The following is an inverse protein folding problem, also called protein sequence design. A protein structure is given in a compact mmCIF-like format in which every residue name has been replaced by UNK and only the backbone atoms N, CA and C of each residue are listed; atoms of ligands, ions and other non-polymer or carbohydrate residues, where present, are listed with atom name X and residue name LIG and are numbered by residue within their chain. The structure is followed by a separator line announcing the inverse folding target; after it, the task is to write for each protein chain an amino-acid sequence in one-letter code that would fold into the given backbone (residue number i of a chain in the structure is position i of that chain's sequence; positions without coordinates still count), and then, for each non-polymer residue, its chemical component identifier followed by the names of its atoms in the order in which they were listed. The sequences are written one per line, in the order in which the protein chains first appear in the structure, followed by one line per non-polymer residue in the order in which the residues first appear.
data_IF_345989180706
#
_entry.id   IF_345989180706
#
_cell.length_a   1.000
_cell.length_b   1.000
_cell.length_c   1.000
_cell.angle_alpha   90.00
_cell.angle_beta   90.00
_cell.angle_gamma   90.00
#
_symmetry.space_group_name_H-M   'P 1'
#
loop_
_entity.id
_entity.type
_entity.pdbx_description
1 polymer ?
#
# COMPACT_ATOMS: atom_id res chain seq x y z
N UNK A 1 -10.49 -4.83 -9.60
CA UNK A 1 -9.50 -5.04 -7.96
C UNK A 1 -9.15 -6.54 -7.78
N UNK A 2 -8.29 -7.29 -7.38
CA UNK A 2 -8.32 -8.97 -6.92
C UNK A 2 -7.56 -8.89 -5.98
N UNK A 3 -7.89 -9.48 -4.95
CA UNK A 3 -7.46 -9.64 -2.99
C UNK A 3 -7.00 -11.21 -3.17
N UNK A 4 -5.69 -11.07 -2.55
CA UNK A 4 -5.21 -12.30 -1.43
C UNK A 4 -6.32 -13.10 -0.83
N UNK A 5 -6.23 -14.05 -0.30
CA UNK A 5 -6.42 -14.20 1.31
C UNK A 5 -5.10 -13.78 1.89
N UNK A 6 -5.43 -13.45 3.69
CA UNK A 6 -4.68 -13.06 4.49
C UNK A 6 -3.14 -13.90 4.05
N UNK A 7 -2.09 -12.99 4.09
CA UNK A 7 -0.60 -13.44 4.27
C UNK A 7 0.00 -14.26 5.30
N UNK A 8 -1.00 -14.71 6.41
CA UNK A 8 -0.77 -15.14 7.45
C UNK A 8 -0.25 -16.65 7.19
N UNK A 9 0.76 -17.40 7.63
CA UNK A 9 1.75 -18.63 7.42
C UNK A 9 2.77 -17.90 6.04
N UNK A 10 2.61 -17.03 5.46
CA UNK A 10 3.35 -17.11 4.71
C UNK A 10 4.68 -15.59 4.56
N UNK A 11 5.57 -16.79 5.29
CA UNK A 11 7.00 -16.21 6.13
C UNK A 11 8.79 -16.19 5.47
N UNK A 12 8.07 -16.51 4.12
CA UNK A 12 8.93 -16.30 2.78
C UNK A 12 8.81 -14.88 2.40
N UNK A 13 8.05 -14.57 2.62
CA UNK A 13 7.68 -13.08 2.42
C UNK A 13 8.41 -11.89 3.81
N UNK A 14 9.23 -12.73 4.38
CA UNK A 14 10.11 -11.96 5.65
C UNK A 14 11.02 -11.39 5.26
N UNK A 15 12.06 -11.76 4.61
CA UNK A 15 13.24 -11.23 3.93
C UNK A 15 12.41 -10.11 3.04
N UNK A 16 11.64 -10.18 2.07
CA UNK A 16 11.00 -9.85 1.29
C UNK A 16 10.57 -7.54 1.91
N UNK A 17 10.08 -8.26 3.03
CA UNK A 17 9.73 -7.44 3.75
C UNK A 17 10.50 -6.27 4.36
N UNK A 18 11.75 -7.12 4.67
CA UNK A 18 12.61 -6.03 5.52
C UNK A 18 13.88 -5.30 4.34
N UNK A 19 13.59 -6.03 3.04
CA UNK A 19 13.68 -4.88 2.33
C UNK A 19 13.58 -3.57 2.18
N UNK A 20 12.09 -3.39 2.48
CA UNK A 20 11.19 -2.65 2.09
C UNK A 20 11.99 -1.04 3.22
N UNK A 21 12.25 0.27 2.90
CA UNK A 21 12.68 0.84 3.64
C UNK A 21 11.86 1.76 5.22
N UNK A 22 10.36 0.93 4.61
CA UNK A 22 9.36 1.41 6.39
C UNK A 22 9.49 0.36 6.88
N UNK A 23 9.83 -1.15 6.74
CA UNK A 23 9.49 -2.08 7.31
C UNK A 23 11.10 -2.62 7.42
N UNK A 24 12.48 -2.28 7.53
CA UNK A 24 13.41 -3.00 7.63
C UNK A 24 13.93 -2.83 9.12
N UNK A 25 14.19 -1.94 10.06
CA UNK A 25 14.30 -1.83 11.51
C UNK A 25 13.20 -2.90 12.18
N UNK A 26 11.70 -3.41 11.61
CA UNK A 26 10.81 -3.89 12.61
C UNK A 26 11.48 -5.54 13.30
N UNK A 27 11.39 -6.34 14.28
CA UNK A 27 11.87 -7.42 14.19
C UNK A 27 11.05 -8.17 13.63
N UNK A 28 11.69 -9.63 13.31
CA UNK A 28 11.02 -10.85 12.52
C UNK A 28 9.34 -10.86 13.47
N UNK A 29 9.34 -10.85 14.37
CA UNK A 29 8.18 -10.89 15.29
C UNK A 29 7.18 -10.14 15.17
N UNK A 30 7.39 -8.67 14.61
CA UNK A 30 5.99 -7.65 14.43
C UNK A 30 6.15 -7.75 12.79
N UNK A 31 7.25 -8.25 11.48
CA UNK A 31 6.84 -8.47 10.30
C UNK A 31 5.57 -9.43 10.52
N UNK A 32 5.98 -10.78 10.79
CA UNK A 32 5.01 -11.91 11.25
C UNK A 32 3.88 -11.39 11.44
N UNK A 33 3.37 -10.25 12.29
CA UNK A 33 2.08 -9.79 13.07
C UNK A 33 1.82 -9.22 11.49
N UNK A 34 2.43 -8.67 10.79
CA UNK A 34 2.00 -7.74 9.79
C UNK A 34 1.35 -8.00 8.62
N UNK A 35 2.41 -9.40 8.39
CA UNK A 35 1.84 -9.97 7.18
C UNK A 35 0.66 -10.81 7.73
N UNK A 36 -0.03 -11.50 9.24
CA UNK A 36 -1.47 -11.97 9.29
C UNK A 36 -2.84 -10.78 9.10
N UNK A 37 -1.75 -9.41 8.77
CA UNK A 37 -3.11 -8.68 8.76
C UNK A 37 -3.14 -7.97 7.62
N UNK A 38 -2.17 -8.18 6.70
CA UNK A 38 -1.78 -7.86 5.68
C UNK A 38 -2.39 -8.76 3.61
N UNK A 39 -3.07 -8.23 2.83
CA UNK A 39 -3.77 -8.83 1.68
C UNK A 39 -2.87 -8.46 0.49
N UNK A 40 -2.22 -9.37 -0.25
CA UNK A 40 -1.49 -8.83 -1.98
C UNK A 40 -2.77 -7.91 -2.12
N UNK A 41 -3.15 -6.96 -3.06
CA UNK A 41 -3.93 -6.98 -3.77
C UNK A 41 -3.73 -6.37 -5.52
N UNK A 42 -4.15 -6.49 -6.23
CA UNK A 42 -3.67 -6.22 -8.00
C UNK A 42 -4.87 -5.08 -8.05
N UNK A 43 -4.23 -4.66 -9.27
CA UNK A 43 -5.46 -3.26 -9.74
C UNK A 43 -4.80 -3.34 -11.42
N UNK A 44 -5.81 -2.98 -11.90
CA UNK A 44 -6.06 -3.00 -13.65
C UNK A 44 -5.55 -1.59 -13.68
N UNK A 45 -4.85 -0.79 -14.95
CA UNK A 45 -4.91 0.52 -15.55
C UNK A 45 -5.94 1.29 -14.71
N UNK A 46 -5.89 2.08 -14.06
CA UNK A 46 -6.72 3.02 -14.03
C UNK A 46 -7.51 2.95 -12.77
N UNK A 47 -7.23 1.67 -12.14
CA UNK A 47 -8.31 1.82 -11.05
C UNK A 47 -7.94 2.65 -9.94
N UNK A 48 -9.37 3.02 -9.16
CA UNK A 48 -8.73 3.99 -7.38
C UNK A 48 -8.65 2.72 -6.44
N UNK A 49 -7.44 3.11 -6.08
CA UNK A 49 -6.94 2.32 -4.79
C UNK A 49 -7.52 2.47 -4.11
N UNK A 50 -7.49 4.48 -3.54
CA UNK A 50 -7.85 4.77 -2.40
C UNK A 50 -8.46 5.97 -2.85
N UNK A 51 -9.74 6.38 -3.01
CA UNK A 51 -10.98 7.22 -3.23
C UNK A 51 -10.13 8.67 -2.44
N UNK A 52 -10.12 10.24 -2.73
CA UNK A 52 -9.74 11.25 -1.75
C UNK A 52 -11.08 11.54 -1.00
N UNK A 53 -11.00 12.02 0.40
CA UNK A 53 -12.30 11.67 1.04
C UNK A 53 -12.91 10.73 1.59
N UNK A 54 -12.31 9.42 0.95
CA UNK A 54 -12.77 7.90 2.15
C UNK A 54 -12.25 8.04 3.21
N UNK A 55 -12.90 7.20 4.02
CA UNK A 55 -12.41 6.13 4.91
C UNK A 55 -11.92 4.83 5.12
N UNK A 56 -10.62 4.67 5.05
CA UNK A 56 -10.28 3.23 5.31
C UNK A 56 -8.98 3.32 5.89
N UNK A 57 -8.60 2.15 6.99
CA UNK A 57 -7.30 1.64 7.84
C UNK A 57 -6.11 1.22 7.01
N UNK A 58 -6.21 0.99 5.62
CA UNK A 58 -5.17 0.16 5.16
C UNK A 58 -4.03 1.22 4.51
N UNK A 59 -2.94 0.61 5.08
CA UNK A 59 -1.21 1.18 4.44
C UNK A 59 -1.11 0.08 3.50
N UNK A 60 -1.01 0.91 2.01
CA UNK A 60 -0.15 0.22 0.92
C UNK A 60 1.33 0.45 1.11
N UNK A 61 1.87 -0.59 0.16
CA UNK A 61 3.03 -0.63 0.02
C UNK A 61 3.19 -1.39 -1.85
N UNK A 62 3.73 -0.50 -2.33
CA UNK A 62 4.11 -1.08 -3.80
C UNK A 62 4.86 -1.95 -4.38
N UNK A 63 4.02 -3.14 -5.01
CA UNK A 63 4.74 -4.67 -5.02
C UNK A 63 4.99 -4.79 -5.79
N UNK A 64 4.84 -4.06 -7.21
CA UNK A 64 4.92 -3.66 -8.80
C UNK A 64 4.71 -2.91 -9.05
N UNK A 65 4.33 -2.45 -10.38
CA UNK A 65 3.84 -1.65 -11.43
C UNK A 65 4.13 0.11 -10.95
N UNK A 66 3.20 1.16 -10.94
CA UNK A 66 3.04 2.61 -10.39
C UNK A 66 1.89 2.98 -9.94
N UNK A 67 1.91 3.90 -9.19
CA UNK A 67 0.69 4.82 -9.06
C UNK A 67 1.41 6.07 -8.74
N UNK A 68 -0.27 6.60 -9.70
CA UNK A 68 -0.48 8.96 -9.34
C UNK A 68 -1.11 8.85 -7.94
N UNK A 69 -0.87 9.75 -7.25
CA UNK A 69 -1.54 10.52 -6.49
C UNK A 69 -1.93 11.64 -7.14
N UNK A 70 -3.45 11.79 -6.79
CA UNK A 70 -4.30 13.20 -7.03
C UNK A 70 -4.85 13.84 -6.30
N UNK A 71 -4.53 15.36 -6.11
CA UNK A 71 -5.62 15.74 -4.99
C UNK A 71 -6.24 17.07 -5.92
N UNK A 72 -7.63 17.15 -5.34
CA UNK A 72 -8.05 17.98 -6.55
C UNK A 72 -8.65 17.87 -7.46
N UNK A 73 -8.54 16.72 -8.49
CA UNK A 73 -7.89 16.56 -9.99
C UNK A 73 -7.01 16.94 -10.19
N UNK A 74 -5.83 17.38 -9.68
CA UNK A 74 -4.43 17.42 -9.99
C UNK A 74 -3.73 16.46 -9.31
N UNK A 75 -2.75 15.95 -10.24
CA UNK A 75 -1.58 14.93 -10.22
C UNK A 75 -0.87 15.83 -9.02
N UNK A 76 -0.20 15.54 -7.80
CA UNK A 76 0.73 15.72 -7.13
C UNK A 76 2.05 15.04 -7.08
N UNK A 77 1.58 13.37 -7.14
CA UNK A 77 2.91 13.02 -6.77
C UNK A 77 2.68 11.48 -7.85
N UNK A 78 3.72 10.79 -8.21
CA UNK A 78 3.80 9.50 -8.89
C UNK A 78 5.06 8.50 -7.70
N UNK A 79 4.21 7.31 -7.49
CA UNK A 79 5.14 6.09 -6.97
C UNK A 79 5.43 5.33 -7.74
N UNK A 80 6.97 4.92 -7.81
CA UNK A 80 7.12 3.91 -8.47
C UNK A 80 8.02 2.85 -8.15
N UNK A 81 8.67 3.41 -6.92
CA UNK A 81 9.74 2.86 -6.61
C UNK A 81 9.17 2.10 -5.37
N UNK A 82 9.64 0.27 -5.88
CA UNK A 82 9.06 -0.80 -5.10
C UNK A 82 9.28 -0.23 -3.57
N UNK A 83 8.55 -0.99 -2.81
CA UNK A 83 8.25 -0.51 -1.27
C UNK A 83 8.16 1.07 -0.93
N UNK A 84 7.94 1.42 -1.70
CA UNK A 84 7.26 2.92 -1.84
C UNK A 84 5.65 2.35 -1.04
N UNK A 85 5.54 3.61 0.55
CA UNK A 85 4.22 3.44 0.79
C UNK A 85 3.14 4.27 0.27
N UNK A 86 2.07 3.94 1.03
CA UNK A 86 1.54 5.40 0.76
C UNK A 86 -0.13 5.11 1.20
N UNK A 87 -0.74 6.11 1.84
CA UNK A 87 -2.10 5.83 2.99
C UNK A 87 -1.66 6.13 4.32
N UNK A 88 -0.82 6.03 4.31
CA UNK A 88 -0.05 6.05 5.83
C UNK A 88 -1.03 7.29 7.16
N UNK A 89 -0.73 8.37 6.51
CA UNK A 89 -1.76 9.56 6.98
C UNK A 89 -3.06 9.59 6.95
N UNK A 90 -3.91 8.77 6.54
CA UNK A 90 -4.68 8.64 7.51
C UNK A 90 -5.18 7.55 8.42
N UNK A 91 -4.21 6.17 8.01
CA UNK A 91 -4.48 5.67 8.83
C UNK A 91 -3.73 5.67 10.40
N UNK A 92 -2.53 7.03 10.53
CA UNK A 92 -1.88 7.78 11.70
C UNK A 92 -2.86 8.56 12.24
N UNK A 93 -3.49 9.44 11.69
CA UNK A 93 -4.55 10.63 12.02
C UNK A 93 -5.75 9.95 12.30
N UNK A 94 -6.42 8.95 11.52
CA UNK A 94 -7.52 8.57 11.67
C UNK A 94 -8.75 9.42 10.92
N UNK A 95 -8.14 10.48 9.88
CA UNK A 95 -8.85 11.17 9.14
C UNK A 95 -9.45 10.72 7.98
N UNK A 96 -10.10 11.32 6.80
CA UNK A 96 -10.24 10.88 5.54
C UNK A 96 -8.97 10.85 4.71
N UNK A 97 -9.02 10.00 3.79
CA UNK A 97 -7.93 10.08 2.80
C UNK A 97 -7.78 11.65 1.99
N UNK A 98 -6.25 12.04 2.04
CA UNK A 98 -6.35 13.22 1.63
C UNK A 98 -6.09 13.75 0.27
N UNK A 99 -5.91 12.39 -0.62
CA UNK A 99 -5.97 12.41 -2.23
C UNK A 99 -6.31 11.30 -2.65
N UNK A 100 -6.55 11.08 -3.68
CA UNK A 100 -6.69 10.07 -3.77
C UNK A 100 -5.31 9.03 -4.86
N UNK A 101 -5.22 7.77 -4.88
CA UNK A 101 -4.29 7.18 -5.33
C UNK A 101 -4.99 5.86 -6.40
N UNK A 102 -4.33 5.83 -7.61
CA UNK A 102 -5.04 4.98 -9.00
C UNK A 102 -3.75 4.49 -9.34
N UNK A 103 -3.55 2.98 -9.46
CA UNK A 103 -3.02 2.78 -10.64
C UNK A 103 -2.63 3.02 -11.63
N UNK A 104 -0.88 2.76 -11.94
CA UNK A 104 -0.79 3.22 -13.85
C UNK A 104 0.17 2.06 -14.38
N UNK A 105 -0.81 1.27 -15.25
CA UNK A 105 -0.85 0.22 -16.00
C UNK A 105 -1.06 -0.99 -14.49
N UNK A 106 -1.58 -2.36 -14.98
CA UNK A 106 -1.56 -3.52 -13.99
C UNK A 106 -0.66 -2.57 -12.74
N UNK A 107 -0.80 -2.98 -11.20
CA UNK A 107 -0.01 -2.91 -10.31
C UNK A 107 -0.70 -3.48 -9.01
#
# INVERSE_FOLDING_TARGET
MQESPYLEGRYFLVDKLHRLPSLGSLSEKYIKHILRLSKIRTFEDGEIITPEGAYDNWVYILFSGAVRVEKHGKEIARIEEIGGAFGELAAIDGKARSASVQAIGPT
#
